data_IF_226101217802
#
_entry.id   IF_226101217802
#
_cell.length_a   1.000
_cell.length_b   1.000
_cell.length_c   1.000
_cell.angle_alpha   90.00
_cell.angle_beta   90.00
_cell.angle_gamma   90.00
#
_symmetry.space_group_name_H-M   'P 1'
#
loop_
_entity.id
_entity.type
_entity.pdbx_description
1 polymer ?
#
# COMPACT_ATOMS: atom_id res chain seq x y z
N UNK A 1 -18.32 3.68 16.73
CA UNK A 1 -17.26 3.33 16.92
C UNK A 1 -16.13 3.09 16.02
N UNK A 2 -14.97 3.46 16.23
CA UNK A 2 -13.70 3.80 15.35
C UNK A 2 -13.31 1.91 15.11
N UNK A 3 -12.84 1.67 13.98
CA UNK A 3 -12.91 0.70 13.68
C UNK A 3 -11.23 0.81 13.64
N UNK A 4 -10.31 -0.40 13.79
CA UNK A 4 -8.50 -0.37 13.85
C UNK A 4 -8.31 -0.67 12.54
N UNK A 5 -7.90 -0.04 12.27
CA UNK A 5 -7.65 0.19 10.48
C UNK A 5 -6.01 -1.05 10.34
N UNK A 6 -6.43 -1.81 9.19
CA UNK A 6 -5.12 -2.08 8.77
C UNK A 6 -4.65 -2.04 7.81
N UNK A 7 -3.23 -1.59 7.48
CA UNK A 7 -2.44 -0.90 6.23
C UNK A 7 -1.85 -1.89 5.92
N UNK A 8 -1.41 -2.46 4.60
CA UNK A 8 -0.66 -3.53 4.31
C UNK A 8 0.41 -3.09 3.42
N UNK A 9 1.48 -2.51 3.24
CA UNK A 9 2.77 -1.93 2.79
C UNK A 9 3.91 -3.53 1.76
N UNK A 10 3.60 -3.01 0.71
CA UNK A 10 4.70 -4.26 0.13
C UNK A 10 5.60 -3.24 -0.29
N UNK A 11 6.84 -3.14 0.15
CA UNK A 11 7.84 -2.61 -0.17
C UNK A 11 9.29 -3.33 0.16
N UNK A 12 10.16 -3.57 -1.03
CA UNK A 12 11.65 -4.23 -0.67
C UNK A 12 12.82 -2.96 0.06
N UNK A 13 12.66 -2.02 0.62
CA UNK A 13 13.36 -1.31 1.13
C UNK A 13 13.20 -1.01 2.43
N UNK A 14 14.15 -1.88 3.45
CA UNK A 14 13.54 -1.93 4.90
C UNK A 14 13.58 -0.28 5.51
N UNK A 15 13.92 0.73 4.99
CA UNK A 15 14.69 2.02 5.39
C UNK A 15 12.88 2.79 4.85
N UNK A 16 12.08 2.35 3.49
CA UNK A 16 11.24 2.63 3.56
C UNK A 16 9.93 2.25 3.93
N UNK A 17 10.03 0.91 4.68
CA UNK A 17 9.33 0.50 5.27
C UNK A 17 9.20 1.17 7.11
N UNK A 18 10.22 1.17 7.45
CA UNK A 18 10.45 1.91 8.74
C UNK A 18 9.97 3.62 8.46
N UNK A 19 10.10 4.59 7.46
CA UNK A 19 9.86 5.87 7.79
C UNK A 19 8.35 5.77 7.63
N UNK A 20 7.36 4.41 6.77
CA UNK A 20 6.20 4.70 6.71
C UNK A 20 5.37 4.33 7.72
N UNK A 21 5.88 3.11 8.59
CA UNK A 21 5.41 2.51 10.33
C UNK A 21 5.63 4.13 11.27
N UNK A 22 6.62 4.89 11.12
CA UNK A 22 7.05 5.76 12.10
C UNK A 22 6.12 6.85 11.29
N UNK A 23 5.46 7.48 9.97
CA UNK A 23 4.49 8.20 9.61
C UNK A 23 3.25 8.17 10.34
N UNK A 24 3.04 6.53 10.37
CA UNK A 24 1.79 6.02 11.01
C UNK A 24 1.16 6.79 12.41
N UNK A 25 2.49 6.51 12.75
CA UNK A 25 2.67 6.68 14.51
C UNK A 25 2.19 7.84 14.73
N UNK A 26 2.71 9.11 13.73
CA UNK A 26 2.79 9.98 13.56
C UNK A 26 1.16 10.64 13.32
N UNK A 27 0.79 9.84 12.93
CA UNK A 27 -0.69 10.61 12.77
C UNK A 27 -1.51 10.56 13.96
N UNK A 28 -1.48 10.13 14.91
CA UNK A 28 -1.90 9.56 16.31
C UNK A 28 -3.13 8.67 16.21
N UNK A 29 -3.08 8.23 14.91
CA UNK A 29 -4.46 7.03 14.77
C UNK A 29 -4.27 5.34 14.86
N UNK A 30 -5.07 4.83 15.65
CA UNK A 30 -4.77 3.10 15.37
C UNK A 30 -4.81 2.65 14.04
N UNK A 31 -3.50 2.55 13.57
CA UNK A 31 -3.64 1.85 12.29
C UNK A 31 -2.69 0.48 12.38
N UNK A 32 -3.06 -0.82 12.18
CA UNK A 32 -2.09 -1.72 12.18
C UNK A 32 -1.05 -1.53 11.11
N UNK A 33 0.18 -1.72 10.91
CA UNK A 33 1.17 -1.90 9.77
C UNK A 33 1.34 -3.80 9.79
N UNK A 34 0.58 -3.74 8.27
CA UNK A 34 1.31 -5.48 7.97
C UNK A 34 2.28 -5.40 6.66
N UNK A 35 3.37 -5.42 6.48
CA UNK A 35 4.46 -5.02 5.72
C UNK A 35 4.38 -6.64 5.17
N UNK A 36 5.24 -6.46 3.36
CA UNK A 36 6.06 -7.44 3.32
C UNK A 36 7.12 -6.80 2.31
N UNK A 37 7.98 -7.49 2.29
CA UNK A 37 9.71 -7.02 1.19
C UNK A 37 9.45 -7.43 0.34
N UNK A 38 8.83 -8.34 0.01
CA UNK A 38 8.87 -8.87 -1.80
C UNK A 38 7.42 -9.08 -2.23
N UNK A 39 7.10 -9.17 -3.54
CA UNK A 39 5.86 -9.57 -4.01
C UNK A 39 5.40 -10.79 -3.42
N UNK A 40 6.43 -11.93 -4.08
CA UNK A 40 5.65 -13.24 -3.68
C UNK A 40 5.47 -13.58 -2.01
N UNK A 41 6.15 -12.74 -1.35
CA UNK A 41 5.92 -12.87 -0.07
C UNK A 41 4.37 -12.30 0.32
N UNK A 42 4.39 -11.04 -0.70
CA UNK A 42 2.82 -10.26 -0.17
C UNK A 42 2.23 -11.06 -0.27
N UNK A 43 1.92 -11.82 -1.64
CA UNK A 43 0.69 -12.45 -2.67
C UNK A 43 0.49 -14.23 -1.49
N UNK A 44 1.96 -14.83 -0.76
CA UNK A 44 2.25 -15.58 0.31
C UNK A 44 0.87 -15.38 1.49
N UNK A 45 1.09 -13.86 1.84
CA UNK A 45 0.65 -13.56 3.13
C UNK A 45 -1.07 -13.22 2.62
N UNK A 46 -1.27 -12.69 1.52
CA UNK A 46 -2.69 -12.45 1.27
C UNK A 46 -3.57 -13.47 0.88
N UNK A 47 -2.95 -14.33 0.40
CA UNK A 47 -3.60 -15.51 -0.06
C UNK A 47 -3.38 -16.65 0.88
N UNK A 48 -2.45 -16.71 2.32
CA UNK A 48 -3.14 -17.84 3.36
C UNK A 48 -4.23 -17.93 3.96
N UNK A 49 -4.96 -16.61 4.47
CA UNK A 49 -6.20 -16.35 5.10
C UNK A 49 -6.88 -15.99 4.28
N UNK A 50 -7.82 -16.02 3.62
CA UNK A 50 -9.80 -15.64 2.86
C UNK A 50 -9.86 -14.48 4.00
N UNK A 51 -9.47 -14.53 5.02
CA UNK A 51 -10.29 -13.32 6.30
C UNK A 51 -9.57 -12.41 6.70
N UNK A 52 -7.99 -12.53 5.79
CA UNK A 52 -7.22 -11.29 6.27
C UNK A 52 -7.41 -10.45 5.02
N UNK A 53 -8.21 -9.31 5.33
CA UNK A 53 -8.75 -8.24 4.13
C UNK A 53 -7.98 -6.81 4.89
N UNK A 54 -7.25 -6.46 4.54
CA UNK A 54 -6.65 -4.99 4.85
C UNK A 54 -7.20 -3.68 4.30
N UNK A 55 -7.34 -2.82 4.92
CA UNK A 55 -8.69 -1.77 4.43
C UNK A 55 -7.87 -1.09 3.50
N UNK A 56 -6.41 -1.09 3.31
CA UNK A 56 -5.75 -0.44 1.93
C UNK A 56 -4.78 -0.84 1.85
N UNK A 57 -4.05 -1.09 0.56
CA UNK A 57 -2.50 -2.06 -0.10
C UNK A 57 -2.27 -0.55 -0.67
N UNK A 58 -0.30 -0.63 -0.01
CA UNK A 58 0.43 0.07 -0.88
C UNK A 58 1.37 -0.47 -1.71
N UNK A 59 1.46 -0.61 -2.55
CA UNK A 59 2.71 -1.16 -3.26
C UNK A 59 3.51 -0.34 -4.04
N UNK A 60 4.96 -0.84 -3.68
CA UNK A 60 5.96 -0.53 -4.43
C UNK A 60 5.80 -0.84 -5.82
N UNK A 61 6.57 -0.25 -7.07
CA UNK A 61 7.01 -0.65 -8.41
C UNK A 61 8.46 -1.55 -8.38
N UNK A 62 9.17 -0.49 -7.92
CA UNK A 62 10.43 -0.94 -7.64
C UNK A 62 11.13 -1.94 -6.60
N UNK A 63 10.59 -3.06 -7.30
CA UNK A 63 10.85 -4.77 -6.55
C UNK A 63 11.64 -5.61 -7.57
N UNK A 64 12.89 -6.12 -6.75
CA UNK A 64 13.30 -7.27 -7.59
C UNK A 64 12.11 -8.61 -7.48
N UNK A 65 13.02 -9.80 -8.14
CA UNK A 65 12.66 -10.88 -8.26
C UNK A 65 10.78 -10.81 -8.65
N UNK A 66 9.75 -10.16 -7.84
CA UNK A 66 8.41 -10.14 -9.00
C UNK A 66 8.51 -8.57 -8.37
N UNK A 67 8.30 -7.79 -9.63
CA UNK A 67 8.27 -6.40 -9.86
C UNK A 67 6.54 -5.92 -9.19
N UNK A 68 6.51 -4.44 -9.34
CA UNK A 68 5.53 -4.41 -9.10
C UNK A 68 4.11 -4.30 -9.63
N UNK A 69 4.56 -4.09 -11.29
CA UNK A 69 2.98 -5.01 -12.08
C UNK A 69 2.76 -6.48 -11.58
N UNK A 70 4.03 -7.53 -12.03
CA UNK A 70 3.23 -8.66 -11.60
C UNK A 70 2.48 -8.86 -10.56
N UNK A 71 3.03 -8.13 -9.39
CA UNK A 71 2.52 -7.98 -8.14
C UNK A 71 0.73 -7.77 -8.28
N UNK A 72 0.78 -6.41 -8.27
CA UNK A 72 -0.24 -5.50 -8.75
C UNK A 72 -0.91 -6.33 -9.57
N UNK A 73 -0.95 -7.35 -10.86
CA UNK A 73 -1.99 -8.51 -11.46
C UNK A 73 -2.30 -9.64 -10.66
N UNK A 74 -1.32 -10.10 -9.39
CA UNK A 74 -1.61 -10.95 -9.09
C UNK A 74 -2.95 -10.63 -7.49
N UNK A 75 -2.27 -9.52 -7.28
CA UNK A 75 -3.77 -8.71 -6.13
C UNK A 75 -4.56 -8.30 -6.83
N UNK A 76 -4.60 -8.51 -7.89
CA UNK A 76 -6.44 -8.08 -8.72
C UNK A 76 -7.26 -9.51 -8.60
N UNK A 77 -6.26 -10.51 -8.70
CA UNK A 77 -7.14 -12.09 -9.36
C UNK A 77 -7.56 -12.35 -7.63
N UNK A 78 -7.06 -11.73 -6.44
CA UNK A 78 -7.14 -12.66 -5.13
C UNK A 78 -9.17 -12.24 -4.76
N UNK A 79 -9.79 -13.00 -4.68
CA UNK A 79 -11.83 -12.56 -4.76
C UNK A 79 -11.57 -12.04 -4.00
N UNK A 80 -11.02 -12.01 -2.32
CA UNK A 80 -11.48 -11.33 -1.10
C UNK A 80 -11.14 -10.08 -0.93
N UNK A 81 -10.02 -10.06 -2.00
CA UNK A 81 -9.63 -8.76 -1.92
C UNK A 81 -10.18 -7.74 -2.84
N UNK A 82 -10.96 -7.93 -3.98
CA UNK A 82 -11.76 -7.65 -4.78
C UNK A 82 -12.33 -5.81 -4.39
N UNK A 83 -12.38 -5.16 -3.40
CA UNK A 83 -13.21 -4.04 -3.16
C UNK A 83 -11.93 -3.40 -1.81
N UNK A 84 -10.64 -4.48 -2.22
CA UNK A 84 -9.93 -3.34 -0.98
C UNK A 84 -8.87 -2.02 -2.38
N UNK A 85 -8.68 -1.01 -1.60
CA UNK A 85 -8.27 0.22 -2.53
C UNK A 85 -6.49 -0.40 -2.47
N UNK A 86 -6.10 -0.15 -3.70
CA UNK A 86 -4.53 -0.46 -4.02
C UNK A 86 -4.14 1.05 -4.47
N UNK A 87 -3.16 1.41 -3.22
CA UNK A 87 -2.19 2.15 -3.53
C UNK A 87 -0.83 2.26 -4.57
N UNK A 88 -0.77 3.07 -5.20
CA UNK A 88 1.10 2.70 -5.86
C UNK A 88 1.58 3.94 -4.98
N UNK A 89 2.29 3.44 -4.24
CA UNK A 89 3.47 4.08 -3.68
C UNK A 89 4.64 3.71 -4.30
N UNK A 90 5.78 4.88 -4.70
CA UNK A 90 6.77 4.60 -5.72
C UNK A 90 7.77 5.82 -5.85
N UNK A 91 8.80 5.56 -6.03
CA UNK A 91 9.52 6.46 -6.19
C UNK A 91 9.86 6.91 -7.73
N UNK A 92 9.35 5.85 -8.62
CA UNK A 92 9.24 6.18 -9.78
C UNK A 92 8.30 6.91 -10.68
N UNK A 93 9.35 7.68 -11.72
CA UNK A 93 7.84 8.99 -11.76
C UNK A 93 7.95 9.03 -13.74
N UNK A 94 7.87 7.64 -14.16
CA UNK A 94 7.13 7.71 -15.68
C UNK A 94 5.99 7.43 -15.47
N UNK A 95 5.30 8.87 -16.19
CA UNK A 95 3.45 9.31 -16.33
C UNK A 95 2.63 7.92 -17.05
N UNK A 96 3.78 7.64 -17.96
CA UNK A 96 2.50 6.43 -18.70
C UNK A 96 2.05 5.21 -17.97
N UNK A 97 3.30 5.05 -17.08
CA UNK A 97 2.86 4.07 -16.02
C UNK A 97 1.50 4.37 -15.03
N UNK A 98 1.82 5.88 -14.13
CA UNK A 98 1.24 5.91 -13.73
C UNK A 98 -0.88 5.94 -14.34
N UNK A 99 -0.51 6.72 -15.99
CA UNK A 99 -1.94 6.36 -16.33
C UNK A 99 -2.64 4.67 -16.50
N UNK A 100 -1.19 4.02 -16.74
CA UNK A 100 -1.71 2.45 -16.75
C UNK A 100 -2.32 1.89 -15.77
N UNK A 101 -1.82 2.10 -14.84
CA UNK A 101 -1.66 1.94 -13.57
C UNK A 101 -3.50 2.01 -13.07
N UNK A 102 -3.66 3.24 -13.06
CA UNK A 102 -4.91 3.96 -12.35
C UNK A 102 -6.13 3.39 -13.41
N UNK A 103 -5.68 3.57 -14.92
CA UNK A 103 -6.45 2.13 -16.29
C UNK A 103 -6.94 1.26 -15.40
N UNK A 104 -5.88 0.48 -14.95
CA UNK A 104 -5.98 -1.11 -14.74
C UNK A 104 -6.59 -1.14 -13.25
N UNK A 105 -7.09 0.17 -12.59
CA UNK A 105 -7.73 -0.13 -11.25
C UNK A 105 -7.04 -0.14 -9.86
N UNK A 106 -5.92 0.65 -10.31
CA UNK A 106 -5.43 1.27 -8.86
C UNK A 106 -5.86 2.46 -8.65
N UNK A 107 -6.28 2.25 -6.97
CA UNK A 107 -7.09 3.87 -6.44
C UNK A 107 -5.79 5.06 -6.20
N UNK A 108 -5.07 5.31 -6.75
CA UNK A 108 -4.01 6.50 -6.77
C UNK A 108 -3.10 5.76 -6.52
N UNK A 109 -2.06 6.49 -6.92
CA UNK A 109 -0.85 6.92 -7.95
C UNK A 109 0.29 8.11 -6.65
N UNK A 110 1.00 7.70 -5.91
CA UNK A 110 1.52 8.56 -4.54
C UNK A 110 3.03 8.07 -5.11
N UNK A 111 3.78 9.43 -4.96
CA UNK A 111 5.27 9.48 -5.37
C UNK A 111 5.70 9.59 -3.76
N UNK A 112 6.79 8.38 -3.21
CA UNK A 112 7.37 8.70 -2.21
C UNK A 112 7.95 9.96 -1.79
N UNK A 113 7.50 10.61 -0.59
CA UNK A 113 7.67 12.28 -0.44
C UNK A 113 9.19 12.33 -0.21
N UNK A 114 9.91 13.14 -0.35
CA UNK A 114 11.30 13.55 0.59
C UNK A 114 10.80 13.56 1.90
N UNK A 115 10.31 14.07 2.51
CA UNK A 115 10.21 14.72 3.84
C UNK A 115 9.23 14.17 4.76
N UNK A 116 9.07 13.18 5.47
CA UNK A 116 7.88 12.21 6.43
C UNK A 116 6.88 13.23 6.37
N UNK A 117 7.51 14.42 6.87
CA UNK A 117 5.61 15.58 6.81
C UNK A 117 4.77 15.16 5.97
N UNK A 118 5.05 15.21 4.64
CA UNK A 118 4.32 14.83 3.70
C UNK A 118 3.61 13.72 3.62
N UNK A 119 4.33 12.81 3.65
CA UNK A 119 3.90 10.96 3.81
C UNK A 119 2.81 11.37 4.99
N UNK A 120 2.94 11.79 6.48
CA UNK A 120 2.06 12.06 7.45
C UNK A 120 0.66 12.56 6.81
N UNK A 121 0.77 13.75 6.11
CA UNK A 121 -0.52 14.62 5.42
C UNK A 121 -0.79 13.70 4.95
N UNK A 122 -0.50 12.79 4.12
CA UNK A 122 -1.00 11.75 3.18
C UNK A 122 -1.89 10.42 3.73
N UNK A 123 -0.92 10.13 4.74
CA UNK A 123 -1.36 9.36 5.22
C UNK A 123 -3.02 9.60 6.23
N UNK A 124 -2.79 10.81 7.12
CA UNK A 124 -3.93 11.24 7.64
C UNK A 124 -5.46 11.25 6.88
N UNK A 125 -5.28 12.10 5.74
CA UNK A 125 -6.35 12.41 4.37
C UNK A 125 -6.63 10.81 4.36
N UNK A 126 -6.29 9.84 4.51
CA UNK A 126 -6.32 8.13 3.71
C UNK A 126 -7.29 7.54 5.01
N UNK A 127 -6.84 8.14 6.25
CA UNK A 127 -7.27 7.81 7.77
C UNK A 127 -8.74 8.46 8.27
N UNK A 128 -8.42 9.74 7.83
CA UNK A 128 -9.63 10.57 8.14
C UNK A 128 -10.75 10.34 6.93
N UNK A 129 -10.63 10.38 5.65
CA UNK A 129 -11.71 9.44 5.08
C UNK A 129 -12.42 8.27 4.85
N UNK A 130 -11.55 7.30 6.07
CA UNK A 130 -11.72 5.66 6.53
C UNK A 130 -13.27 6.20 7.41
N UNK A 131 -12.59 7.47 8.27
CA UNK A 131 -13.59 7.23 9.49
C UNK A 131 -14.86 8.06 9.63
N UNK A 132 -15.25 8.08 7.96
CA UNK A 132 -16.53 9.17 7.92
C UNK A 132 -17.23 8.23 7.72
#
# INVERSE_FOLDING_TARGET
>A
MKKDLVFFLIDDDKDDIEIFDLALKQTDCLVKLVSANNGDDAIKKLQADDRFIPDYIFLDLDMPIMNGKICFEEIKKIKHLNKVPVYIYTTSQNPLDELKYLLSGATLFFFKPSYIKELVTFLRGIIDNTNH
#
